data_IF_226366491249
#
_entry.id   IF_226366491249
#
_cell.length_a   1.000
_cell.length_b   1.000
_cell.length_c   1.000
_cell.angle_alpha   90.00
_cell.angle_beta   90.00
_cell.angle_gamma   90.00
#
_symmetry.space_group_name_H-M   'P 1'
#
loop_
_entity.id
_entity.type
_entity.pdbx_description
1 polymer ?
#
# COMPACT_ATOMS: atom_id res chain seq x y z
N UNK A 1 -20.17 -61.36 -3.98
CA UNK A 1 -21.20 -61.61 -5.26
C UNK A 1 -22.43 -61.42 -4.32
N UNK A 2 -22.86 -60.51 -5.08
CA UNK A 2 -24.17 -59.77 -4.47
C UNK A 2 -24.67 -59.13 -5.79
N UNK A 3 -25.64 -59.74 -6.54
CA UNK A 3 -25.84 -59.26 -7.64
C UNK A 3 -27.20 -58.37 -7.61
N UNK A 4 -26.80 -56.97 -8.14
CA UNK A 4 -27.91 -56.15 -7.90
C UNK A 4 -29.02 -56.40 -9.29
N UNK A 5 -29.92 -56.10 -8.80
CA UNK A 5 -31.22 -56.48 -10.14
C UNK A 5 -31.28 -55.72 -10.68
N UNK A 6 -31.47 -55.25 -12.22
CA UNK A 6 -31.72 -54.31 -12.70
C UNK A 6 -33.20 -53.89 -12.65
N UNK A 7 -33.84 -52.93 -11.84
CA UNK A 7 -34.94 -53.07 -12.25
C UNK A 7 -35.10 -51.79 -13.48
N UNK A 8 -36.41 -52.26 -14.21
CA UNK A 8 -36.58 -52.06 -15.27
C UNK A 8 -37.67 -50.67 -14.81
N UNK A 9 -37.33 -49.22 -15.18
CA UNK A 9 -38.34 -48.17 -14.78
C UNK A 9 -39.16 -48.49 -15.89
N UNK A 10 -40.22 -48.77 -15.69
CA UNK A 10 -41.38 -48.79 -16.51
C UNK A 10 -42.13 -47.21 -16.37
N UNK A 11 -41.59 -46.68 -18.18
CA UNK A 11 -41.90 -45.24 -18.12
C UNK A 11 -43.66 -45.22 -18.37
N UNK A 12 -44.95 -44.66 -17.28
CA UNK A 12 -45.98 -44.23 -17.50
C UNK A 12 -45.86 -43.21 -18.69
N UNK A 13 -47.04 -42.82 -19.61
CA UNK A 13 -46.98 -41.82 -20.46
C UNK A 13 -47.74 -40.68 -20.06
N UNK A 14 -46.47 -39.50 -20.32
CA UNK A 14 -46.85 -38.29 -20.05
C UNK A 14 -48.43 -37.74 -20.58
N UNK A 15 -49.57 -37.45 -19.96
CA UNK A 15 -50.61 -37.37 -20.28
C UNK A 15 -50.53 -35.50 -20.60
N UNK A 16 -50.34 -35.22 -21.44
CA UNK A 16 -50.98 -33.35 -21.19
C UNK A 16 -52.03 -32.80 -20.88
N UNK A 17 -51.82 -32.02 -19.91
CA UNK A 17 -52.60 -31.30 -19.13
C UNK A 17 -53.93 -31.02 -19.94
N UNK A 18 -53.99 -30.79 -21.20
CA UNK A 18 -54.74 -29.87 -22.45
C UNK A 18 -55.86 -31.06 -22.50
N UNK A 19 -55.25 -32.23 -22.55
CA UNK A 19 -56.14 -33.36 -23.43
C UNK A 19 -57.47 -33.68 -23.03
N UNK A 20 -56.54 -33.77 -21.03
CA UNK A 20 -57.77 -34.35 -19.95
C UNK A 20 -58.92 -33.05 -19.82
N UNK A 21 -58.97 -31.41 -20.03
CA UNK A 21 -59.40 -30.78 -19.67
C UNK A 21 -60.68 -30.62 -20.98
N UNK A 22 -60.42 -30.87 -22.03
CA UNK A 22 -61.23 -30.75 -23.19
C UNK A 22 -62.42 -32.00 -23.11
N UNK A 23 -62.37 -32.88 -21.99
CA UNK A 23 -63.25 -34.28 -22.25
C UNK A 23 -64.45 -34.03 -20.67
N UNK A 24 -64.41 -32.93 -19.85
CA UNK A 24 -64.39 -32.77 -19.07
C UNK A 24 -66.28 -31.73 -18.34
N UNK A 25 -67.67 -31.97 -18.89
CA UNK A 25 -68.66 -30.90 -18.74
C UNK A 25 -68.25 -30.24 -17.50
N UNK A 26 -68.10 -28.95 -17.55
CA UNK A 26 -67.82 -27.81 -16.04
C UNK A 26 -68.98 -28.15 -14.93
N UNK A 27 -70.16 -28.69 -14.96
CA UNK A 27 -70.99 -28.47 -13.93
C UNK A 27 -70.99 -30.69 -13.52
N UNK A 28 -70.02 -31.18 -13.77
CA UNK A 28 -70.08 -32.62 -13.35
C UNK A 28 -68.42 -32.74 -13.04
N UNK A 29 -68.01 -31.45 -12.38
CA UNK A 29 -66.72 -31.68 -11.90
C UNK A 29 -66.40 -32.04 -10.60
N UNK A 30 -66.13 -33.47 -10.08
CA UNK A 30 -66.06 -34.30 -9.14
C UNK A 30 -64.62 -33.79 -8.57
N UNK A 31 -63.94 -32.64 -7.36
CA UNK A 31 -62.65 -32.33 -7.04
C UNK A 31 -62.46 -33.42 -7.15
N UNK A 32 -62.01 -34.54 -7.20
CA UNK A 32 -61.04 -35.60 -6.58
C UNK A 32 -59.16 -35.17 -6.37
N UNK A 33 -58.45 -35.96 -5.36
CA UNK A 33 -57.30 -34.97 -5.19
C UNK A 33 -56.75 -36.38 -6.83
N UNK A 34 -55.93 -35.62 -7.51
CA UNK A 34 -55.42 -36.05 -8.27
C UNK A 34 -54.24 -37.16 -8.34
N UNK A 35 -54.50 -38.45 -8.82
CA UNK A 35 -53.56 -39.30 -8.22
C UNK A 35 -52.09 -39.26 -8.90
N UNK A 36 -51.12 -38.98 -8.34
CA UNK A 36 -49.97 -39.49 -8.82
C UNK A 36 -49.15 -37.97 -8.95
N UNK A 37 -49.20 -36.57 -8.25
CA UNK A 37 -48.61 -35.74 -8.53
C UNK A 37 -47.43 -35.69 -7.54
N UNK A 38 -46.06 -35.21 -8.47
CA UNK A 38 -44.46 -35.36 -8.19
C UNK A 38 -44.90 -34.07 -7.11
N UNK A 39 -44.16 -34.72 -5.54
CA UNK A 39 -44.17 -33.80 -4.48
C UNK A 39 -43.31 -32.07 -4.45
N UNK A 40 -43.93 -31.32 -4.13
CA UNK A 40 -44.06 -29.79 -4.27
C UNK A 40 -42.41 -29.76 -3.76
N UNK A 41 -41.64 -29.76 -2.62
CA UNK A 41 -40.86 -29.97 -2.36
C UNK A 41 -40.34 -31.81 -2.04
N UNK A 42 -38.70 -31.56 -2.30
CA UNK A 42 -37.83 -32.88 -2.49
C UNK A 42 -36.70 -32.66 -1.43
N UNK A 43 -36.46 -33.53 -0.65
CA UNK A 43 -35.11 -33.32 0.10
C UNK A 43 -34.21 -32.95 -0.72
N UNK A 44 -33.27 -32.31 -0.25
CA UNK A 44 -32.04 -31.54 -0.99
C UNK A 44 -30.85 -32.77 -1.81
N UNK A 45 -30.96 -33.61 -0.42
CA UNK A 45 -29.96 -34.75 -0.30
C UNK A 45 -30.33 -36.03 -1.36
N UNK A 46 -31.39 -35.61 -1.82
CA UNK A 46 -32.13 -36.81 -2.55
C UNK A 46 -32.03 -36.58 -4.20
N UNK A 47 -31.10 -34.82 -4.35
CA UNK A 47 -30.99 -34.60 -5.61
C UNK A 47 -29.43 -34.23 -5.86
N UNK A 48 -29.22 -34.87 -6.84
CA UNK A 48 -27.30 -34.77 -7.07
C UNK A 48 -27.54 -33.60 -7.62
N UNK A 49 -26.39 -33.21 -7.01
CA UNK A 49 -26.17 -31.94 -7.99
C UNK A 49 -25.26 -31.81 -9.13
N UNK A 50 -25.61 -30.97 -9.88
CA UNK A 50 -24.26 -30.55 -11.35
C UNK A 50 -23.40 -30.13 -10.87
N UNK A 51 -22.45 -30.27 -12.15
CA UNK A 51 -20.74 -29.91 -11.61
C UNK A 51 -21.07 -28.17 -12.23
N UNK A 52 -20.67 -27.29 -10.80
CA UNK A 52 -20.31 -26.25 -11.14
C UNK A 52 -19.19 -25.41 -11.40
N UNK A 53 -18.70 -24.59 -12.45
CA UNK A 53 -17.59 -23.60 -12.17
C UNK A 53 -17.11 -22.74 -11.62
N UNK A 54 -18.68 -21.69 -11.16
CA UNK A 54 -18.72 -20.70 -10.39
C UNK A 54 -20.13 -20.21 -10.22
N UNK A 55 -20.15 -19.36 -8.97
CA UNK A 55 -21.78 -18.88 -9.28
C UNK A 55 -21.57 -17.24 -9.03
N UNK A 56 -23.13 -16.80 -9.51
CA UNK A 56 -22.34 -15.45 -9.76
C UNK A 56 -23.91 -14.84 -9.11
N UNK A 57 -23.61 -13.62 -9.34
CA UNK A 57 -24.94 -12.63 -8.45
C UNK A 57 -25.04 -11.38 -8.65
N UNK A 58 -26.06 -10.80 -8.89
CA UNK A 58 -25.84 -9.64 -9.74
C UNK A 58 -26.96 -9.07 -8.73
N UNK A 59 -26.47 -7.12 -8.02
CA UNK A 59 -27.06 -6.72 -6.75
C UNK A 59 -26.89 -5.54 -7.47
N UNK A 60 -27.70 -4.51 -6.74
CA UNK A 60 -27.35 -3.10 -6.57
C UNK A 60 -26.17 -2.72 -5.35
N UNK A 61 -24.99 -2.15 -6.05
CA UNK A 61 -23.55 -2.00 -4.81
C UNK A 61 -24.16 -0.83 -4.28
N UNK A 62 -24.50 -1.29 -2.64
CA UNK A 62 -24.45 -0.99 -1.25
C UNK A 62 -23.57 -1.29 -0.56
N UNK A 63 -22.98 -0.31 0.81
CA UNK A 63 -22.07 -0.84 1.97
C UNK A 63 -22.36 -1.79 2.13
N UNK A 64 -23.66 -2.63 2.48
CA UNK A 64 -24.20 -4.04 3.06
C UNK A 64 -24.17 -5.03 2.10
N UNK A 65 -24.56 -4.93 1.18
CA UNK A 65 -24.79 -6.21 0.22
C UNK A 65 -23.29 -6.64 -0.12
N UNK A 66 -22.42 -5.50 -0.45
CA UNK A 66 -21.03 -5.65 -0.91
C UNK A 66 -20.39 -6.53 -0.26
N UNK A 67 -20.36 -5.64 1.27
CA UNK A 67 -20.13 -6.64 2.36
C UNK A 67 -20.71 -7.82 3.05
N UNK A 68 -21.48 -8.15 2.58
CA UNK A 68 -22.27 -9.89 2.77
C UNK A 68 -21.59 -10.49 1.54
N UNK A 69 -21.34 -9.93 0.28
CA UNK A 69 -20.90 -11.03 -0.59
C UNK A 69 -19.65 -11.03 -0.57
N UNK A 70 -18.96 -10.17 0.04
CA UNK A 70 -17.22 -10.43 -0.05
C UNK A 70 -17.05 -11.12 0.96
N UNK A 71 -17.80 -11.47 1.97
CA UNK A 71 -17.72 -12.03 3.50
C UNK A 71 -18.12 -13.53 2.94
N UNK A 72 -19.08 -13.77 2.01
CA UNK A 72 -18.90 -14.91 1.34
C UNK A 72 -17.99 -15.44 0.21
N UNK A 73 -17.09 -14.93 -0.42
CA UNK A 73 -15.94 -15.04 -1.54
C UNK A 73 -16.18 -14.39 -2.73
N UNK A 74 -16.81 -13.45 -2.77
CA UNK A 74 -17.86 -13.31 -3.93
C UNK A 74 -16.73 -12.07 -4.34
N UNK A 75 -16.26 -12.34 -5.53
CA UNK A 75 -15.46 -10.69 -6.06
C UNK A 75 -15.77 -10.02 -6.89
N UNK A 76 -15.75 -8.75 -7.14
CA UNK A 76 -16.53 -8.11 -8.32
C UNK A 76 -15.62 -8.33 -9.59
N UNK A 77 -16.51 -8.76 -10.57
CA UNK A 77 -15.91 -8.40 -11.82
C UNK A 77 -16.41 -7.10 -12.73
N UNK A 78 -17.39 -6.43 -12.42
CA UNK A 78 -18.25 -5.41 -12.80
C UNK A 78 -19.06 -4.94 -12.64
N UNK A 79 -18.70 -3.48 -12.57
CA UNK A 79 -19.73 -2.46 -12.09
C UNK A 79 -20.40 -1.78 -13.20
N UNK A 80 -21.46 -1.28 -13.09
CA UNK A 80 -22.23 -0.38 -14.41
C UNK A 80 -22.21 0.75 -13.81
N UNK A 81 -21.59 2.10 -14.79
CA UNK A 81 -21.42 3.00 -14.70
C UNK A 81 -22.67 3.97 -14.20
N UNK A 82 -23.51 3.36 -14.82
CA UNK A 82 -24.89 4.80 -15.28
C UNK A 82 -26.19 3.40 -14.01
N UNK A 83 -26.47 4.91 -12.73
CA UNK A 83 -27.20 4.52 -11.71
C UNK A 83 -28.52 3.54 -12.33
N UNK A 84 -29.04 2.84 -11.13
CA UNK A 84 -30.44 2.37 -12.08
C UNK A 84 -31.56 3.59 -11.68
N UNK A 85 -32.55 4.02 -13.02
CA UNK A 85 -33.22 5.24 -11.86
C UNK A 85 -34.35 4.57 -11.24
N UNK A 86 -34.22 3.49 -10.96
CA UNK A 86 -35.63 3.36 -9.78
C UNK A 86 -34.97 3.33 -8.16
N UNK A 87 -33.74 3.12 -8.30
CA UNK A 87 -32.85 2.51 -6.96
C UNK A 87 -31.35 3.33 -6.63
N UNK A 88 -31.48 3.91 -7.79
CA UNK A 88 -29.94 5.23 -7.53
C UNK A 88 -28.64 4.18 -7.84
N UNK A 89 -28.70 3.24 -7.41
CA UNK A 89 -27.93 2.10 -7.39
C UNK A 89 -26.80 1.45 -8.12
N UNK A 90 -25.68 1.27 -8.45
CA UNK A 90 -25.12 0.89 -9.57
C UNK A 90 -25.10 -0.59 -9.73
N UNK A 91 -25.16 -1.20 -10.84
CA UNK A 91 -25.12 -2.65 -10.95
C UNK A 91 -24.29 -3.29 -10.57
N UNK A 92 -23.47 -4.37 -9.36
CA UNK A 92 -22.76 -4.76 -9.47
C UNK A 92 -22.68 -6.36 -9.51
N UNK A 93 -22.37 -6.77 -10.29
CA UNK A 93 -22.20 -8.76 -10.57
C UNK A 93 -21.07 -8.71 -9.97
N UNK A 94 -20.59 -9.99 -9.14
CA UNK A 94 -19.49 -11.19 -8.75
C UNK A 94 -20.04 -12.32 -8.75
N UNK A 95 -18.55 -12.61 -9.14
CA UNK A 95 -18.33 -14.46 -8.92
C UNK A 95 -17.38 -14.95 -7.80
N UNK A 96 -18.11 -16.07 -7.52
CA UNK A 96 -16.95 -17.28 -6.35
C UNK A 96 -16.92 -18.62 -7.51
N UNK A 97 -15.76 -18.51 -7.57
CA UNK A 97 -15.01 -20.11 -8.13
C UNK A 97 -15.62 -20.74 -7.34
N UNK A 98 -15.43 -21.89 -7.73
CA UNK A 98 -16.26 -23.29 -7.26
C UNK A 98 -14.99 -23.93 -7.50
N UNK A 99 -15.13 -25.26 -6.83
CA UNK A 99 -14.05 -25.94 -6.70
C UNK A 99 -14.27 -26.97 -7.66
N UNK A 100 -13.96 -27.07 -9.06
CA UNK A 100 -13.92 -28.53 -9.72
C UNK A 100 -12.12 -28.58 -10.67
N UNK A 101 -12.16 -29.79 -10.91
CA UNK A 101 -11.17 -30.72 -11.34
C UNK A 101 -10.87 -30.17 -12.94
N UNK A 102 -11.51 -29.49 -13.39
CA UNK A 102 -11.39 -29.21 -14.27
C UNK A 102 -10.61 -27.80 -15.20
N UNK A 103 -10.38 -27.22 -13.72
CA UNK A 103 -9.90 -25.84 -13.78
C UNK A 103 -8.44 -25.79 -13.49
N UNK A 104 -7.77 -26.02 -14.13
CA UNK A 104 -6.10 -25.63 -13.58
C UNK A 104 -6.06 -24.31 -12.81
N UNK A 105 -6.57 -23.87 -11.83
CA UNK A 105 -6.13 -22.41 -11.54
C UNK A 105 -4.68 -22.42 -10.82
N UNK A 106 -4.16 -21.48 -10.84
CA UNK A 106 -2.61 -21.29 -10.66
C UNK A 106 -2.48 -21.38 -9.03
N UNK A 107 -1.31 -21.44 -8.61
CA UNK A 107 -0.80 -21.85 -7.15
C UNK A 107 -2.09 -20.48 -6.33
N UNK A 108 -2.43 -19.66 -6.91
CA UNK A 108 -3.62 -19.19 -5.79
C UNK A 108 -4.62 -19.65 -5.50
N UNK A 109 -4.80 -20.20 -4.62
CA UNK A 109 -5.81 -21.26 -3.89
C UNK A 109 -7.39 -20.85 -3.68
N UNK A 110 -7.38 -19.42 -3.75
CA UNK A 110 -8.69 -18.38 -3.27
C UNK A 110 -9.30 -17.85 -4.88
N UNK A 111 -8.64 -17.49 -5.81
CA UNK A 111 -9.57 -16.64 -6.45
C UNK A 111 -9.09 -17.81 -7.90
N UNK A 112 -8.35 -18.68 -8.21
CA UNK A 112 -8.15 -19.10 -9.38
C UNK A 112 -7.84 -18.54 -10.58
N UNK A 113 -9.31 -19.08 -11.35
CA UNK A 113 -9.02 -18.88 -12.50
C UNK A 113 -9.68 -17.27 -12.92
N UNK A 114 -10.21 -16.82 -11.44
CA UNK A 114 -10.58 -15.84 -11.86
C UNK A 114 -9.69 -13.90 -11.54
N UNK A 115 -8.95 -14.95 -10.85
CA UNK A 115 -7.69 -13.51 -10.76
C UNK A 115 -7.07 -12.53 -11.88
N UNK A 116 -7.15 -12.99 -13.32
CA UNK A 116 -6.94 -12.24 -13.95
C UNK A 116 -7.86 -11.26 -14.34
N UNK A 117 -9.10 -11.88 -14.36
CA UNK A 117 -10.36 -10.69 -14.45
C UNK A 117 -10.62 -9.51 -13.19
N UNK A 118 -10.37 -10.23 -11.97
CA UNK A 118 -10.28 -9.31 -11.15
C UNK A 118 -9.21 -8.71 -10.88
N UNK A 119 -7.85 -8.37 -11.73
CA UNK A 119 -6.86 -7.42 -11.82
C UNK A 119 -7.41 -7.01 -13.11
N UNK A 120 -8.33 -7.24 -13.87
CA UNK A 120 -7.98 -5.65 -14.81
C UNK A 120 -9.35 -5.16 -14.06
N UNK A 121 -10.15 -5.85 -13.85
CA UNK A 121 -11.75 -5.44 -12.56
C UNK A 121 -11.36 -4.32 -11.87
N UNK A 122 -10.47 -4.10 -11.06
CA UNK A 122 -9.68 -3.42 -10.16
C UNK A 122 -8.94 -2.28 -11.19
N UNK A 123 -8.18 -2.65 -11.92
CA UNK A 123 -7.94 -1.58 -12.87
C UNK A 123 -9.20 -0.91 -13.87
N UNK A 124 -9.90 -1.13 -14.19
CA UNK A 124 -10.72 -0.20 -14.89
C UNK A 124 -11.37 0.22 -14.16
N UNK A 125 -12.32 -0.33 -13.21
CA UNK A 125 -13.02 0.39 -11.41
C UNK A 125 -11.88 1.63 -11.18
N UNK A 126 -10.45 1.81 -10.67
CA UNK A 126 -9.55 2.58 -10.66
C UNK A 126 -9.72 3.84 -11.41
N UNK A 127 -9.76 3.04 -12.42
CA UNK A 127 -9.87 4.46 -13.56
C UNK A 127 -10.94 5.63 -13.87
N UNK A 128 -12.21 4.49 -13.64
CA UNK A 128 -13.70 5.27 -13.34
C UNK A 128 -13.91 6.13 -12.13
N UNK A 129 -13.02 6.00 -11.22
CA UNK A 129 -13.28 6.58 -10.01
C UNK A 129 -13.70 8.12 -10.40
N UNK A 130 -12.62 8.39 -11.08
CA UNK A 130 -12.69 10.63 -11.32
C UNK A 130 -14.50 10.61 -12.29
N UNK A 131 -14.52 9.87 -12.75
CA UNK A 131 -16.04 9.96 -14.01
C UNK A 131 -17.08 9.55 -13.66
N UNK A 132 -17.03 8.20 -13.78
CA UNK A 132 -18.99 7.50 -13.35
C UNK A 132 -19.17 6.91 -12.26
N UNK A 133 -17.68 6.98 -11.23
CA UNK A 133 -17.98 6.63 -9.73
C UNK A 133 -17.44 8.27 -8.72
N UNK A 134 -17.54 9.50 -9.40
CA UNK A 134 -17.07 10.29 -8.75
C UNK A 134 -17.93 10.53 -7.58
N UNK A 135 -19.40 10.21 -7.57
CA UNK A 135 -20.18 10.43 -6.65
C UNK A 135 -20.27 9.37 -5.77
N UNK A 136 -19.63 7.96 -6.21
CA UNK A 136 -20.01 7.24 -4.60
C UNK A 136 -19.46 7.34 -3.56
N UNK A 137 -19.73 6.98 -2.72
CA UNK A 137 -19.48 7.10 -1.49
C UNK A 137 -17.65 6.35 -1.06
N UNK A 138 -16.82 6.88 -0.96
CA UNK A 138 -15.59 6.75 -0.74
C UNK A 138 -14.97 5.39 0.35
N UNK A 139 -16.09 5.02 1.16
CA UNK A 139 -15.53 3.98 2.03
C UNK A 139 -16.24 3.05 1.34
N UNK A 140 -17.42 2.84 -0.01
CA UNK A 140 -17.61 1.65 -0.61
C UNK A 140 -16.56 1.44 -1.60
N UNK A 141 -16.39 2.66 -2.58
CA UNK A 141 -15.13 2.64 -3.48
C UNK A 141 -13.73 2.00 -2.69
N UNK A 142 -13.48 2.50 -1.88
CA UNK A 142 -12.23 2.11 -1.11
C UNK A 142 -12.15 0.57 -1.39
N UNK A 143 -13.40 0.21 -0.26
CA UNK A 143 -14.01 -1.30 -0.39
C UNK A 143 -13.91 -2.60 -1.27
N UNK A 144 -14.43 -1.60 -2.37
CA UNK A 144 -14.66 -2.80 -3.89
C UNK A 144 -12.96 -2.06 -4.52
N UNK A 145 -12.13 -1.82 -4.25
CA UNK A 145 -10.94 -1.29 -4.69
C UNK A 145 -9.79 -2.54 -4.29
N UNK A 146 -10.25 -2.96 -2.73
CA UNK A 146 -9.38 -3.62 -1.93
C UNK A 146 -7.87 -3.24 -1.90
N UNK A 147 -7.35 -2.18 -2.02
CA UNK A 147 -6.05 -1.87 -2.26
C UNK A 147 -5.22 -2.54 -0.66
N UNK A 148 -3.92 -2.67 -0.85
CA UNK A 148 -3.27 -2.36 0.28
C UNK A 148 -3.03 -1.30 1.03
N UNK A 149 -3.33 -1.04 2.31
CA UNK A 149 -2.63 0.16 2.80
C UNK A 149 -1.87 0.54 3.69
N UNK A 150 -1.34 -0.70 4.17
CA UNK A 150 -0.09 -1.28 5.33
C UNK A 150 0.35 -2.33 4.27
N UNK A 151 1.82 -1.93 4.28
CA UNK A 151 3.13 -2.07 4.06
C UNK A 151 4.38 -2.59 4.76
N UNK A 152 3.74 -2.22 6.19
CA UNK A 152 4.85 -2.61 7.47
C UNK A 152 5.70 -3.64 7.10
N UNK A 153 5.23 -4.62 6.50
CA UNK A 153 5.48 -5.95 6.77
C UNK A 153 6.19 -6.43 5.02
N UNK A 154 6.51 -5.15 4.56
CA UNK A 154 6.55 -5.87 2.59
C UNK A 154 8.08 -4.79 2.88
N UNK A 155 9.01 -6.29 2.47
CA UNK A 155 9.91 -5.69 2.19
C UNK A 155 10.30 -5.20 0.34
N UNK A 156 10.87 -4.24 -0.13
CA UNK A 156 11.08 -3.49 -1.07
C UNK A 156 11.99 -4.62 -2.18
N UNK A 157 10.98 -5.19 -2.88
CA UNK A 157 11.50 -5.66 -3.95
C UNK A 157 12.36 -4.90 -4.83
N UNK A 158 13.27 -6.06 -5.78
CA UNK A 158 13.72 -5.16 -7.23
C UNK A 158 12.96 -4.47 -8.12
N UNK A 159 12.22 -6.07 -8.13
CA UNK A 159 10.56 -5.24 -8.90
C UNK A 159 10.02 -4.09 -8.56
N UNK A 160 9.49 -3.92 -7.38
CA UNK A 160 8.85 -2.64 -6.86
C UNK A 160 9.48 -1.10 -7.49
N UNK A 161 11.08 -1.71 -7.07
CA UNK A 161 12.12 -0.44 -6.92
C UNK A 161 12.06 0.18 -8.39
N UNK A 162 11.91 -1.03 -9.76
CA UNK A 162 11.93 -0.96 -10.83
C UNK A 162 11.27 -0.51 -11.43
N UNK A 163 9.78 -0.89 -10.97
CA UNK A 163 8.70 -0.16 -11.55
C UNK A 163 8.71 1.81 -10.76
N UNK A 164 9.13 1.68 -9.81
CA UNK A 164 9.25 3.17 -9.30
C UNK A 164 10.15 3.87 -10.02
N UNK A 165 11.38 3.22 -10.66
CA UNK A 165 11.99 4.09 -11.32
C UNK A 165 11.61 4.55 -12.97
N UNK A 166 11.03 3.49 -13.85
CA UNK A 166 10.11 3.66 -14.51
C UNK A 166 8.98 4.99 -14.25
N UNK A 167 7.96 4.86 -13.38
CA UNK A 167 7.09 5.96 -13.38
C UNK A 167 7.94 7.35 -12.65
N UNK A 168 9.22 7.81 -12.27
CA UNK A 168 9.87 8.74 -12.47
C UNK A 168 10.94 8.91 -13.48
N UNK A 169 10.95 8.44 -14.63
CA UNK A 169 11.58 8.35 -15.62
C UNK A 169 10.43 8.91 -17.03
N UNK A 170 9.38 8.19 -17.29
CA UNK A 170 8.50 8.27 -17.81
C UNK A 170 7.39 9.18 -17.59
N UNK A 171 6.72 9.39 -16.37
CA UNK A 171 5.61 10.63 -16.04
C UNK A 171 5.77 11.23 -15.02
N UNK A 172 6.89 11.37 -14.90
CA UNK A 172 6.85 12.62 -13.42
C UNK A 172 8.56 13.29 -13.97
N UNK A 173 8.36 14.70 -13.96
CA UNK A 173 9.52 15.61 -14.53
C UNK A 173 10.53 15.73 -12.85
N UNK A 174 11.89 15.93 -13.66
CA UNK A 174 12.51 16.30 -12.22
C UNK A 174 12.15 17.57 -11.65
N UNK A 175 11.35 18.59 -12.27
CA UNK A 175 10.66 19.59 -12.29
C UNK A 175 9.54 19.28 -10.79
N UNK A 176 8.52 18.45 -11.28
CA UNK A 176 7.67 17.91 -10.49
C UNK A 176 8.17 17.52 -9.55
N UNK A 177 9.21 16.62 -9.49
CA UNK A 177 10.00 16.24 -8.00
C UNK A 177 10.51 17.60 -7.35
N UNK A 178 11.22 18.85 -7.89
CA UNK A 178 11.14 19.89 -7.03
C UNK A 178 9.90 20.75 -6.34
N UNK A 179 8.98 20.70 -7.72
CA UNK A 179 7.44 20.98 -6.55
C UNK A 179 6.69 20.81 -5.50
N UNK A 180 6.69 19.20 -5.50
CA UNK A 180 6.38 18.16 -4.49
C UNK A 180 7.41 17.96 -3.28
N UNK A 181 9.13 18.01 -2.75
CA UNK A 181 9.56 18.59 -2.40
C UNK A 181 9.36 20.17 -1.32
N UNK A 182 9.04 21.56 -2.49
CA UNK A 182 8.86 22.39 -2.23
C UNK A 182 7.30 22.67 -1.59
N UNK A 183 6.65 21.73 -1.76
CA UNK A 183 5.34 21.78 -1.44
C UNK A 183 5.28 20.64 0.26
N UNK A 184 6.59 19.16 0.12
CA UNK A 184 6.66 18.18 1.39
C UNK A 184 7.37 19.44 2.29
N UNK A 185 8.00 20.34 2.26
CA UNK A 185 8.85 21.87 2.85
C UNK A 185 7.93 22.78 3.64
N UNK A 186 6.78 22.39 3.24
CA UNK A 186 5.66 23.90 3.92
C UNK A 186 6.09 24.67 3.05
N UNK A 187 6.91 24.95 1.87
CA UNK A 187 7.08 26.44 1.36
C UNK A 187 6.43 27.11 0.20
N UNK A 188 5.20 25.75 -0.16
CA UNK A 188 4.08 26.40 -1.57
C UNK A 188 3.18 25.69 -1.09
N UNK A 189 1.90 26.32 -1.37
CA UNK A 189 0.26 25.81 -0.70
C UNK A 189 0.28 24.61 -2.17
N UNK A 190 -1.00 23.88 -1.70
CA UNK A 190 -1.25 22.53 -2.36
C UNK A 190 -1.48 22.76 -3.94
N UNK A 191 -2.32 24.02 -4.44
CA UNK A 191 -2.69 24.21 -5.98
C UNK A 191 -1.47 23.12 -6.78
N UNK A 192 -0.27 24.25 -6.29
CA UNK A 192 0.92 24.10 -7.32
C UNK A 192 1.03 22.46 -7.40
N UNK A 193 0.54 21.15 -6.51
CA UNK A 193 0.67 19.81 -6.81
C UNK A 193 -0.41 18.99 -7.03
N UNK A 194 -1.52 19.51 -7.30
CA UNK A 194 -2.95 19.21 -7.68
C UNK A 194 -2.45 18.63 -8.89
N UNK A 195 -2.09 18.86 -10.00
CA UNK A 195 -1.73 17.78 -10.87
C UNK A 195 -1.25 17.03 -11.03
N UNK A 196 -0.08 16.63 -10.04
CA UNK A 196 0.55 15.27 -9.85
C UNK A 196 -0.35 14.50 -9.03
N UNK A 197 -1.27 14.56 -8.05
CA UNK A 197 -2.26 13.86 -7.18
C UNK A 197 -2.45 12.84 -7.95
N UNK A 198 -3.24 12.84 -8.87
CA UNK A 198 -3.89 11.66 -9.69
C UNK A 198 -2.98 10.96 -10.06
N UNK A 199 -1.54 11.08 -10.19
CA UNK A 199 -0.32 10.36 -10.70
C UNK A 199 -0.12 9.49 -9.43
N UNK A 200 0.16 9.89 -8.71
CA UNK A 200 0.32 9.68 -7.15
C UNK A 200 -0.67 8.59 -6.53
N UNK A 201 -1.40 8.68 -6.97
CA UNK A 201 -2.49 8.50 -5.97
C UNK A 201 -3.66 7.02 -7.09
N UNK A 202 -3.02 6.72 -8.07
CA UNK A 202 -3.16 6.23 -9.24
C UNK A 202 -2.41 4.84 -9.20
N UNK A 203 -1.05 5.30 -9.40
CA UNK A 203 0.36 4.12 -8.49
C UNK A 203 0.05 4.05 -7.28
N UNK A 204 -0.38 4.47 -6.61
CA UNK A 204 -0.17 4.01 -4.61
C UNK A 204 -1.74 2.99 -4.77
N UNK A 205 -2.54 3.62 -5.39
CA UNK A 205 -3.79 2.59 -5.12
C UNK A 205 -3.83 1.39 -6.29
N UNK A 206 -2.52 0.93 -7.09
CA UNK A 206 -1.95 0.43 -7.92
C UNK A 206 -1.25 -1.09 -7.12
N UNK A 207 -0.93 -0.82 -5.66
CA UNK A 207 -0.16 -1.43 -4.84
C UNK A 207 1.46 -1.38 -5.22
N UNK A 208 2.37 0.15 -6.30
CA UNK A 208 3.19 -0.49 -7.01
C UNK A 208 4.05 0.78 -5.74
N UNK A 209 3.47 1.61 -5.11
CA UNK A 209 4.29 2.51 -4.10
C UNK A 209 3.74 2.05 -2.67
N UNK A 210 5.10 0.79 -1.92
CA UNK A 210 4.72 0.24 -0.94
C UNK A 210 4.95 1.14 0.18
N UNK A 211 4.11 2.10 0.47
CA UNK A 211 4.32 3.23 1.23
C UNK A 211 3.15 3.05 2.46
N UNK A 212 3.00 2.96 3.47
CA UNK A 212 2.59 2.69 4.87
C UNK A 212 1.53 3.71 5.40
N UNK A 213 0.16 4.08 4.77
CA UNK A 213 -0.40 5.49 5.00
C UNK A 213 -1.52 5.22 5.89
N UNK A 214 -1.91 6.48 7.58
CA UNK A 214 -2.69 6.08 7.57
C UNK A 214 -4.47 6.23 7.11
N UNK A 215 -5.22 5.28 8.04
CA UNK A 215 -6.32 4.84 7.05
C UNK A 215 -7.27 6.74 6.75
N UNK A 216 -7.30 7.26 7.68
CA UNK A 216 -7.42 8.83 7.28
C UNK A 216 -6.59 9.34 6.06
N UNK A 217 -5.26 9.48 5.81
CA UNK A 217 -4.52 9.79 5.10
C UNK A 217 -4.89 9.06 3.77
N UNK A 218 -4.66 7.56 3.53
CA UNK A 218 -5.37 6.59 2.40
C UNK A 218 -6.73 7.04 1.90
N UNK A 219 -7.72 7.70 2.89
CA UNK A 219 -8.91 8.36 2.22
C UNK A 219 -8.77 9.70 1.98
N UNK A 220 -8.25 10.60 2.20
CA UNK A 220 -7.65 11.99 1.51
C UNK A 220 -7.41 11.92 0.26
N UNK A 221 -6.37 10.93 0.03
CA UNK A 221 -5.37 10.88 -1.09
C UNK A 221 -6.83 10.00 -2.06
N UNK A 222 -7.53 9.09 -1.86
CA UNK A 222 -8.26 8.45 -2.84
C UNK A 222 -9.57 9.77 -2.82
N UNK A 223 -10.20 10.39 -2.40
CA UNK A 223 -10.98 11.28 -2.58
C UNK A 223 -10.70 12.19 -3.84
N UNK A 224 -9.19 12.82 -3.35
CA UNK A 224 -8.66 14.53 -3.92
C UNK A 224 -7.93 13.52 -5.26
N UNK A 225 -7.24 12.55 -5.00
CA UNK A 225 -6.60 11.85 -6.33
C UNK A 225 -7.30 10.85 -7.47
N UNK A 226 -8.28 9.77 -6.36
CA UNK A 226 -9.18 8.90 -7.66
C UNK A 226 -10.30 9.70 -7.91
N UNK A 227 -10.88 10.35 -7.04
CA UNK A 227 -12.19 10.74 -7.09
C UNK A 227 -12.42 12.21 -7.83
N UNK A 228 -11.55 12.95 -7.75
CA UNK A 228 -11.15 14.32 -8.33
C UNK A 228 -12.50 15.09 -7.41
N UNK A 229 -12.11 14.99 -6.20
CA UNK A 229 -12.90 15.31 -5.12
C UNK A 229 -12.10 16.88 -4.78
N UNK A 230 -12.73 18.10 -4.56
CA UNK A 230 -11.84 19.36 -4.07
C UNK A 230 -11.71 19.18 -2.47
N UNK A 231 -11.06 20.07 -1.72
CA UNK A 231 -11.06 19.51 -0.13
C UNK A 231 -12.31 20.43 0.48
N UNK A 232 -14.09 20.88 -0.39
CA UNK A 232 -14.92 21.31 0.02
C UNK A 232 -15.75 19.93 0.67
N UNK A 233 -15.74 18.95 -0.84
CA UNK A 233 -16.34 18.09 -0.74
C UNK A 233 -15.74 16.92 -0.03
N UNK A 234 -14.24 16.88 -0.12
CA UNK A 234 -13.85 16.18 0.64
C UNK A 234 -13.82 16.21 2.07
N UNK A 235 -13.88 17.48 2.97
CA UNK A 235 -14.68 17.74 4.26
C UNK A 235 -15.58 17.16 3.76
N UNK A 236 -16.59 17.34 3.71
CA UNK A 236 -18.57 16.94 3.85
C UNK A 236 -18.35 15.62 3.78
N UNK A 237 -17.52 14.89 3.23
CA UNK A 237 -17.58 13.42 3.21
C UNK A 237 -17.01 12.59 4.11
N UNK A 238 -15.88 12.85 4.47
CA UNK A 238 -15.21 12.65 5.75
C UNK A 238 -15.31 13.16 6.62
N UNK A 239 -16.18 14.08 6.92
CA UNK A 239 -17.00 15.24 8.31
C UNK A 239 -16.00 14.82 8.95
N UNK A 240 -14.78 15.86 8.77
CA UNK A 240 -13.34 16.29 9.23
C UNK A 240 -13.43 18.04 8.92
N UNK A 241 -12.67 18.56 9.84
CA UNK A 241 -11.91 20.05 8.98
C UNK A 241 -11.38 20.18 8.26
N UNK A 242 -11.35 21.09 7.63
CA UNK A 242 -10.64 21.81 6.37
C UNK A 242 -9.06 21.77 6.91
N UNK A 243 -8.85 21.99 7.25
CA UNK A 243 -7.34 21.87 8.22
C UNK A 243 -6.73 20.68 8.66
N UNK A 244 -7.84 19.76 8.86
CA UNK A 244 -7.75 18.20 9.41
C UNK A 244 -7.25 17.58 7.73
N UNK A 245 -7.89 17.59 6.94
CA UNK A 245 -7.77 17.48 5.42
C UNK A 245 -6.31 18.17 4.84
N UNK A 246 -6.46 19.49 4.82
CA UNK A 246 -4.99 19.76 4.34
C UNK A 246 -3.70 18.84 5.09
N UNK A 247 -3.79 19.17 6.49
CA UNK A 247 -2.21 18.21 7.37
C UNK A 247 -2.47 17.04 7.17
N UNK A 248 -3.57 15.93 7.01
CA UNK A 248 -3.82 14.66 6.59
C UNK A 248 -2.66 14.37 4.50
N UNK A 249 -3.11 15.52 3.85
CA UNK A 249 -2.76 15.83 2.90
C UNK A 249 -1.05 15.85 2.71
N UNK A 250 -0.99 17.13 3.63
CA UNK A 250 0.96 17.07 3.44
C UNK A 250 1.68 16.29 3.84
N UNK A 251 1.24 15.57 5.58
CA UNK A 251 1.41 14.27 5.87
C UNK A 251 1.60 13.12 4.56
N UNK A 252 0.77 12.78 3.91
CA UNK A 252 0.48 11.84 3.05
C UNK A 252 1.89 12.16 1.79
N UNK A 253 1.97 13.45 1.11
CA UNK A 253 2.84 14.00 -0.03
C UNK A 253 4.26 13.71 0.54
N UNK A 254 3.89 14.36 2.39
CA UNK A 254 5.90 14.09 2.60
C UNK A 254 6.03 12.42 2.38
N UNK A 255 5.10 11.40 2.88
CA UNK A 255 5.51 9.98 2.69
C UNK A 255 6.15 9.78 1.75
N UNK A 256 5.25 10.01 0.50
CA UNK A 256 5.35 9.63 -0.75
C UNK A 256 6.29 10.51 -1.24
N UNK A 257 6.82 11.39 -1.33
CA UNK A 257 7.83 11.96 -1.87
C UNK A 257 9.43 11.45 -1.53
N UNK A 258 9.33 11.18 0.11
CA UNK A 258 10.49 10.84 0.62
C UNK A 258 10.79 9.37 0.17
N UNK A 259 9.52 8.56 -0.28
CA UNK A 259 10.20 7.12 -0.82
C UNK A 259 10.73 7.52 -2.17
N UNK A 260 9.70 8.15 -2.90
CA UNK A 260 10.27 8.45 -4.44
C UNK A 260 11.81 8.95 -4.47
N UNK A 261 12.11 10.18 -3.29
CA UNK A 261 13.27 10.74 -3.44
C UNK A 261 14.62 9.85 -3.00
N UNK A 262 14.04 8.86 -1.74
CA UNK A 262 15.03 7.63 -1.82
C UNK A 262 15.31 6.63 -2.87
N UNK A 263 14.41 6.29 -3.29
CA UNK A 263 14.92 5.80 -4.71
C UNK A 263 15.25 6.31 -6.05
N UNK A 264 14.89 7.26 -6.03
CA UNK A 264 15.85 8.64 -7.06
C UNK A 264 17.33 8.61 -6.83
N UNK A 265 17.73 8.36 -5.22
CA UNK A 265 19.21 8.74 -4.99
C UNK A 265 19.60 7.36 -5.09
N UNK A 266 18.82 6.33 -4.50
CA UNK A 266 19.80 5.25 -4.89
C UNK A 266 20.24 4.36 -6.05
N UNK A 267 19.21 5.05 -7.46
CA UNK A 267 19.91 5.14 -8.71
C UNK A 267 20.62 6.13 -9.19
N UNK A 268 21.10 7.06 -8.79
CA UNK A 268 22.29 7.99 -8.59
C UNK A 268 23.27 7.68 -8.33
N UNK A 269 22.89 7.13 -6.98
CA UNK A 269 24.44 6.09 -6.21
C UNK A 269 24.86 4.83 -7.09
N UNK A 270 24.13 3.98 -7.66
CA UNK A 270 24.13 3.11 -8.10
C UNK A 270 24.77 3.16 -9.95
N UNK A 271 24.53 4.77 -10.70
CA UNK A 271 24.91 4.77 -11.77
C UNK A 271 26.64 5.87 -11.56
N UNK A 272 26.85 6.21 -10.26
CA UNK A 272 28.02 6.84 -9.95
C UNK A 272 29.20 6.21 -10.43
N UNK A 273 30.11 6.38 -10.69
CA UNK A 273 31.50 5.49 -11.09
C UNK A 273 31.84 5.71 -9.43
N UNK A 274 31.61 4.09 -9.03
CA UNK A 274 32.70 3.72 -8.04
C UNK A 274 33.80 4.27 -8.14
N UNK A 275 34.43 5.28 -7.87
CA UNK A 275 36.07 5.59 -7.46
C UNK A 275 36.46 3.85 -6.90
N UNK A 276 37.31 3.28 -7.57
CA UNK A 276 37.76 2.20 -7.51
C UNK A 276 38.71 2.86 -5.89
N UNK A 277 38.65 2.22 -4.74
CA UNK A 277 39.37 2.38 -4.18
C UNK A 277 41.40 2.39 -4.53
N UNK A 278 41.94 2.82 -5.25
CA UNK A 278 43.23 2.75 -5.02
C UNK A 278 43.97 2.32 -4.01
N UNK A 279 43.71 1.02 -3.67
CA UNK A 279 44.69 -0.13 -3.22
C UNK A 279 45.67 0.74 -3.68
N UNK A 280 46.79 1.20 -3.30
CA UNK A 280 48.01 1.63 -3.18
C UNK A 280 48.76 0.59 -2.14
N UNK A 281 48.97 -0.30 -2.03
CA UNK A 281 49.54 -0.94 -0.69
C UNK A 281 50.44 0.42 -0.07
N UNK A 282 50.37 0.68 0.74
CA UNK A 282 50.59 1.42 1.59
C UNK A 282 51.53 -0.03 2.58
N UNK A 283 52.84 -0.13 2.52
CA UNK A 283 53.22 -0.92 2.96
C UNK A 283 53.61 -0.86 4.23
N UNK A 284 52.41 0.20 4.67
CA UNK A 284 52.56 0.92 6.14
C UNK A 284 51.10 2.14 6.49
N UNK A 285 50.62 1.70 7.91
CA UNK A 285 49.16 2.28 7.87
C UNK A 285 49.83 3.55 7.68
N UNK A 286 48.83 4.64 7.60
CA UNK A 286 48.34 6.48 8.02
C UNK A 286 49.06 6.40 9.72
N UNK A 287 48.68 5.47 10.06
CA UNK A 287 48.72 5.74 11.77
C UNK A 287 50.41 5.62 12.03
N UNK A 288 50.67 4.62 11.46
CA UNK A 288 52.01 4.19 12.10
C UNK A 288 52.98 5.27 11.07
N UNK A 289 52.86 5.76 9.70
CA UNK A 289 53.60 6.98 9.70
C UNK A 289 53.75 8.12 10.14
N UNK A 290 52.15 8.41 10.82
CA UNK A 290 51.88 9.75 11.65
C UNK A 290 52.96 10.09 12.79
N UNK A 291 52.84 8.41 13.65
CA UNK A 291 53.49 7.87 15.20
C UNK A 291 54.69 8.14 14.74
N UNK A 292 55.50 7.85 13.44
CA UNK A 292 56.78 7.63 13.35
C UNK A 292 57.37 9.37 13.50
N UNK A 293 56.56 10.33 12.25
CA UNK A 293 56.72 11.62 12.33
C UNK A 293 56.25 12.13 13.62
N UNK A 294 55.50 11.84 14.50
CA UNK A 294 55.26 12.31 16.01
C UNK A 294 56.58 12.30 16.78
N UNK A 295 57.45 10.65 16.23
CA UNK A 295 58.34 10.35 17.33
C UNK A 295 59.59 11.67 17.00
N UNK A 296 59.79 11.51 16.14
CA UNK A 296 60.53 12.55 14.89
C UNK A 296 60.42 13.85 15.48
N UNK A 297 59.42 14.36 15.32
CA UNK A 297 59.43 15.87 16.11
C UNK A 297 59.79 15.71 17.85
N UNK A 298 59.22 14.93 18.46
CA UNK A 298 59.59 14.57 20.10
C UNK A 298 61.09 14.65 20.00
N UNK A 299 61.72 13.78 19.50
CA UNK A 299 62.82 13.65 19.45
C UNK A 299 63.92 15.15 19.26
N UNK A 300 63.38 15.23 17.70
CA UNK A 300 63.83 16.70 17.96
C UNK A 300 63.98 17.53 18.50
N UNK A 301 62.80 17.94 19.35
CA UNK A 301 62.02 18.71 20.51
C UNK A 301 63.05 18.56 21.60
N UNK A 302 63.05 16.85 22.07
CA UNK A 302 64.04 16.56 23.11
C UNK A 302 66.05 17.37 23.05
N UNK A 303 65.94 16.94 21.66
CA UNK A 303 67.48 17.35 21.49
C UNK A 303 67.65 18.90 21.58
N UNK A 304 66.27 19.46 20.92
CA UNK A 304 66.41 21.09 20.94
C UNK A 304 66.22 21.30 22.43
N UNK A 305 66.00 20.59 23.28
CA UNK A 305 65.53 20.90 24.90
C UNK A 305 66.54 21.01 25.53
N UNK A 306 67.84 19.73 25.50
CA UNK A 306 68.70 19.25 26.04
C UNK A 306 69.90 19.96 25.15
N UNK A 307 69.59 20.35 24.03
CA UNK A 307 70.78 21.58 23.42
C UNK A 307 70.55 22.78 24.01
N UNK A 308 72.12 23.02 25.11
CA UNK A 308 71.54 24.36 25.39
C UNK A 308 70.46 25.16 26.21
N UNK A 309 70.28 24.63 27.25
CA UNK A 309 69.89 25.39 28.65
C UNK A 309 71.12 26.03 29.38
N UNK A 310 71.80 27.14 29.02
CA UNK A 310 72.88 27.57 29.60
C UNK A 310 72.78 27.94 31.30
N UNK A 311 73.36 26.62 32.02
CA UNK A 311 73.35 26.92 33.78
C UNK A 311 73.55 28.55 34.12
N UNK A 312 74.25 29.36 33.58
CA UNK A 312 74.26 30.32 33.57
C UNK A 312 72.95 31.51 33.50
N UNK A 313 71.86 31.72 32.88
CA UNK A 313 71.09 31.94 32.57
C UNK A 313 69.88 31.53 33.62
N UNK A 314 69.79 30.69 33.89
CA UNK A 314 68.88 30.23 34.74
C UNK A 314 69.69 31.09 36.86
N UNK A 315 71.06 31.19 36.54
CA UNK A 315 70.80 31.70 38.05
C UNK A 315 70.69 33.27 37.80
N UNK A 316 70.35 34.14 36.58
CA UNK A 316 69.62 35.54 36.56
C UNK A 316 68.63 35.54 37.15
N UNK A 317 67.76 34.48 37.20
CA UNK A 317 66.18 34.04 37.56
C UNK A 317 66.22 33.48 38.86
N UNK A 318 67.29 33.08 39.81
CA UNK A 318 67.08 32.69 41.22
C UNK A 318 66.82 33.82 41.74
N UNK A 319 65.69 33.30 42.33
CA UNK A 319 64.91 34.28 43.64
C UNK A 319 65.86 33.95 44.80
N UNK A 320 66.43 34.28 45.25
CA UNK A 320 67.33 34.57 46.62
C UNK A 320 66.02 34.87 47.42
N UNK A 321 65.41 33.71 48.28
CA UNK A 321 64.45 33.93 49.24
C UNK A 321 65.37 33.69 50.51
N UNK A 322 65.47 34.90 51.18
CA UNK A 322 65.66 34.90 52.31
C UNK A 322 64.85 34.76 53.23
N UNK A 323 64.43 33.20 54.24
CA UNK A 323 63.33 32.91 54.03
C UNK A 323 62.74 33.59 55.57
N UNK A 324 63.53 34.38 55.63
CA UNK A 324 63.31 35.29 56.71
C UNK A 324 62.19 36.80 56.50
N UNK A 325 62.56 36.54 54.99
CA UNK A 325 61.31 37.88 54.08
C UNK A 325 59.93 36.99 53.91
N UNK A 326 59.86 35.94 53.52
CA UNK A 326 58.75 35.25 53.58
C UNK A 326 57.75 35.52 54.37
N UNK A 327 58.68 34.37 55.74
CA UNK A 327 57.75 34.87 57.21
C UNK A 327 57.16 35.86 57.22
N UNK A 328 57.64 36.75 57.20
CA UNK A 328 57.16 38.22 57.38
C UNK A 328 56.22 39.20 56.66
N UNK A 329 56.10 38.34 55.02
CA UNK A 329 55.35 38.34 54.23
C UNK A 329 54.08 37.87 54.44
N UNK A 330 54.02 36.41 55.45
CA UNK A 330 52.82 35.60 55.62
C UNK A 330 52.69 36.17 56.74
N UNK A 331 53.28 36.52 57.81
CA UNK A 331 52.89 37.30 58.99
C UNK A 331 51.83 38.67 58.84
N UNK A 332 52.10 39.62 57.63
CA UNK A 332 51.30 41.11 57.29
C UNK A 332 49.78 40.60 57.02
N UNK A 333 49.25 38.95 56.76
CA UNK A 333 47.93 39.26 56.08
C UNK A 333 47.01 38.75 57.10
N UNK A 334 47.25 38.78 58.52
CA UNK A 334 46.20 38.23 59.11
C UNK A 334 46.25 40.41 60.37
N UNK A 335 45.44 40.84 59.66
CA UNK A 335 44.01 42.04 60.28
C UNK A 335 43.91 43.02 59.12
N UNK A 336 43.09 42.96 58.67
CA UNK A 336 41.87 43.56 58.46
C UNK A 336 41.21 43.74 57.15
#
# INVERSE_FOLDING_TARGET
MTVFKDAEEVEEPDVTISEAAEKASLLEESIKPRANLPPLLVNLEDRRPEKLHYLGVSFGLTQELFRFWRKHSFYPFYVGQIPSAVTGEHTCMALSPLNSDDIKAGDSIQLGFLEPFYKDFRQRFRRLLGTSFRHLNFKLAMSVLASKIDFSHHEPSEHDTSITLKLLRDVLSPHDMKRLEAYSNNLVDYHLILDLVPILAHEYFSEKLPVTLHGAQASVLFCMGLQDKDIGATKEELGIEREQVLSNFIKTMKKLYGYLNNTAGKEIEATLPRLKEIEAPLSRSMDEDLDEAAQEVKEKRRVADEATVDPKLLQKYAIKSDDHEIEKALQNEKLS
#
